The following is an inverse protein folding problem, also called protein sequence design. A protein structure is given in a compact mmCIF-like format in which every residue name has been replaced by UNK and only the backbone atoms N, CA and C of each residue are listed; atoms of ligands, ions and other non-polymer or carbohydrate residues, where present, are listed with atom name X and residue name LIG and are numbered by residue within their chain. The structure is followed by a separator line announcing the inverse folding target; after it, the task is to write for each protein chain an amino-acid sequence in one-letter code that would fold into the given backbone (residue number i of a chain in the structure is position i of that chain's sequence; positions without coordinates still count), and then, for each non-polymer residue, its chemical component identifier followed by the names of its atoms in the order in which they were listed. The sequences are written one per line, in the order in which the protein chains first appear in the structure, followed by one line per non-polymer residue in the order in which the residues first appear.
data_IF_678370337702
#
_entry.id   IF_678370337702
#
_cell.length_a   1.000
_cell.length_b   1.000
_cell.length_c   1.000
_cell.angle_alpha   90.00
_cell.angle_beta   90.00
_cell.angle_gamma   90.00
#
_symmetry.space_group_name_H-M   'P 1'
#
loop_
_entity.id
_entity.type
_entity.pdbx_description
1 polymer ?
#
# COMPACT_ATOMS: atom_id res chain seq x y z
N UNK A 1 20.51 16.46 -26.76
CA UNK A 1 20.97 16.21 -25.96
C UNK A 1 21.01 16.69 -24.32
N UNK A 2 20.80 15.71 -23.53
CA UNK A 2 20.65 16.01 -21.73
C UNK A 2 21.89 15.37 -21.35
N UNK A 3 22.72 15.57 -20.67
CA UNK A 3 23.55 15.10 -20.40
C UNK A 3 23.57 14.76 -18.69
N UNK A 4 22.96 13.65 -18.36
CA UNK A 4 23.08 13.33 -16.71
C UNK A 4 24.59 13.65 -16.54
N UNK A 5 24.61 13.93 -15.61
CA UNK A 5 26.33 14.10 -14.94
C UNK A 5 25.97 12.95 -13.52
N UNK A 6 26.50 11.70 -13.73
CA UNK A 6 26.74 10.90 -12.43
C UNK A 6 27.54 11.82 -11.56
N UNK A 7 26.97 11.97 -10.15
CA UNK A 7 28.20 12.40 -9.32
C UNK A 7 29.13 11.55 -9.23
N UNK A 8 30.73 11.94 -8.89
CA UNK A 8 31.70 11.16 -9.03
C UNK A 8 31.98 11.26 -7.26
N UNK A 9 32.41 10.45 -7.11
CA UNK A 9 33.08 10.17 -5.59
C UNK A 9 32.59 10.35 -4.30
N UNK A 10 32.00 9.92 -3.64
CA UNK A 10 32.14 9.75 -2.23
C UNK A 10 30.85 10.82 -1.60
N UNK A 11 30.15 11.28 -1.85
CA UNK A 11 29.12 12.32 -1.58
C UNK A 11 28.03 11.08 -0.73
N UNK A 12 27.64 11.21 0.08
CA UNK A 12 27.06 10.25 1.26
C UNK A 12 25.36 11.02 1.16
N UNK A 13 24.68 9.97 0.79
CA UNK A 13 23.71 9.79 0.53
C UNK A 13 22.61 9.55 1.71
N UNK A 14 21.73 10.69 2.45
CA UNK A 14 20.98 10.69 3.17
C UNK A 14 20.41 10.14 3.35
N UNK A 15 20.00 8.74 4.41
CA UNK A 15 19.08 7.74 4.35
C UNK A 15 17.25 8.48 4.74
N UNK A 16 17.74 9.34 5.59
CA UNK A 16 15.98 9.88 5.40
C UNK A 16 15.59 10.62 4.63
N UNK A 17 16.58 11.36 3.74
CA UNK A 17 15.96 12.04 2.35
C UNK A 17 16.33 11.84 0.47
N UNK A 18 17.21 10.78 0.77
CA UNK A 18 17.71 9.83 -0.26
C UNK A 18 18.38 10.92 -1.28
N UNK A 19 18.34 11.76 -0.81
CA UNK A 19 19.25 13.74 -1.45
C UNK A 19 20.91 13.41 -1.02
N UNK A 20 22.19 13.45 -1.51
CA UNK A 20 23.46 14.02 -0.91
C UNK A 20 23.44 14.99 0.46
N UNK A 21 23.60 14.46 1.60
CA UNK A 21 23.73 15.41 2.62
C UNK A 21 25.07 15.95 3.39
N UNK A 22 25.50 17.02 3.81
CA UNK A 22 26.47 16.82 4.41
C UNK A 22 26.08 16.13 5.88
N UNK A 23 25.18 15.26 6.13
CA UNK A 23 24.75 14.98 7.85
C UNK A 23 25.64 13.75 8.39
N UNK A 24 26.94 13.67 7.70
CA UNK A 24 28.34 12.62 7.88
C UNK A 24 29.12 13.26 9.06
N UNK A 25 29.31 14.30 9.20
CA UNK A 25 30.54 14.85 9.64
C UNK A 25 30.80 15.27 10.82
N UNK A 26 29.84 14.78 11.92
CA UNK A 26 30.05 15.12 13.29
C UNK A 26 30.47 14.23 13.95
N UNK A 27 31.24 13.80 14.44
CA UNK A 27 32.23 13.17 15.33
C UNK A 27 30.91 12.00 16.24
N UNK A 28 31.28 10.94 16.04
CA UNK A 28 30.80 9.83 17.33
C UNK A 28 31.86 9.94 18.45
N UNK A 29 31.44 10.62 19.16
CA UNK A 29 32.09 10.19 20.59
C UNK A 29 32.00 8.80 21.32
N UNK A 30 33.59 8.63 21.20
CA UNK A 30 34.25 6.65 21.76
C UNK A 30 33.34 6.53 23.22
N UNK A 31 32.78 5.06 23.33
CA UNK A 31 33.34 4.78 24.38
C UNK A 31 33.95 3.08 24.03
N UNK A 32 35.01 3.31 24.61
CA UNK A 32 36.39 2.22 24.12
C UNK A 32 36.22 1.01 24.28
N UNK A 33 37.25 0.45 24.18
CA UNK A 33 37.23 -1.80 24.07
C UNK A 33 38.57 -1.86 22.91
N UNK A 34 39.81 -1.87 22.67
CA UNK A 34 40.86 -2.10 22.32
C UNK A 34 41.07 -3.20 21.69
N UNK A 35 41.29 -2.88 20.20
CA UNK A 35 42.75 -3.98 19.42
C UNK A 35 42.47 -5.29 19.57
N UNK A 36 42.21 -6.01 18.17
CA UNK A 36 42.90 -7.17 17.45
C UNK A 36 42.17 -8.37 17.42
N UNK A 37 42.33 -8.83 16.30
CA UNK A 37 42.35 -10.20 15.73
C UNK A 37 40.55 -10.78 15.80
N UNK A 38 40.25 -11.79 13.81
CA UNK A 38 39.40 -12.04 14.14
C UNK A 38 39.24 -12.73 14.87
N UNK A 39 38.43 -13.06 15.50
CA UNK A 39 37.18 -14.89 15.87
C UNK A 39 36.07 -14.36 15.74
N UNK A 40 35.29 -15.52 15.53
CA UNK A 40 33.95 -15.65 15.91
C UNK A 40 33.49 -15.78 17.04
N UNK A 41 32.43 -14.55 16.99
CA UNK A 41 31.78 -14.27 18.38
C UNK A 41 30.37 -14.90 18.45
N UNK A 42 30.93 -15.64 19.54
CA UNK A 42 29.03 -16.65 19.96
C UNK A 42 28.10 -15.75 20.29
N UNK A 43 26.86 -15.97 19.12
CA UNK A 43 25.62 -14.88 19.56
C UNK A 43 25.05 -15.29 20.56
N UNK A 44 24.96 -14.65 21.63
CA UNK A 44 24.49 -14.46 22.99
C UNK A 44 23.09 -14.06 22.63
N UNK A 45 21.88 -15.00 22.94
CA UNK A 45 20.15 -14.23 23.07
C UNK A 45 20.34 -12.96 24.20
N UNK A 46 20.15 -11.49 23.29
CA UNK A 46 20.06 -10.42 24.23
C UNK A 46 18.57 -10.62 24.91
N UNK A 47 18.88 -10.50 26.11
CA UNK A 47 17.58 -10.93 27.01
C UNK A 47 16.69 -9.61 27.15
N UNK A 48 15.39 -9.76 26.83
CA UNK A 48 14.56 -8.69 26.29
C UNK A 48 13.63 -8.47 27.88
N UNK A 49 13.93 -8.36 28.71
CA UNK A 49 13.14 -8.43 29.75
C UNK A 49 13.53 -6.67 30.66
N UNK A 50 14.37 -6.04 29.87
CA UNK A 50 14.74 -4.83 30.79
C UNK A 50 14.80 -3.60 29.70
N UNK A 51 13.52 -3.71 28.80
CA UNK A 51 13.50 -2.57 28.02
C UNK A 51 12.43 -1.64 28.75
N UNK A 52 12.79 -0.48 29.09
CA UNK A 52 12.31 1.02 29.84
C UNK A 52 11.32 1.51 28.77
N UNK A 53 10.02 0.83 28.45
CA UNK A 53 8.99 1.95 27.64
C UNK A 53 8.70 3.16 27.49
N UNK A 54 9.13 3.84 27.94
CA UNK A 54 9.66 5.45 28.10
C UNK A 54 10.72 5.82 27.15
N UNK A 55 11.19 4.40 26.58
CA UNK A 55 12.77 5.17 25.82
C UNK A 55 12.71 5.28 24.22
N UNK A 56 10.76 4.59 24.01
CA UNK A 56 10.20 4.80 22.54
C UNK A 56 10.26 6.36 22.21
N UNK A 57 11.30 7.12 22.35
CA UNK A 57 11.00 8.58 21.76
C UNK A 57 11.85 8.13 20.42
N UNK A 58 11.17 8.30 19.23
CA UNK A 58 11.19 8.90 17.83
C UNK A 58 12.15 8.25 16.99
N UNK A 59 12.40 6.77 16.86
CA UNK A 59 12.94 6.17 16.29
C UNK A 59 11.90 5.61 14.62
N UNK A 60 11.27 6.03 14.21
CA UNK A 60 9.99 5.50 13.51
C UNK A 60 10.95 5.13 12.46
N UNK A 61 11.00 3.68 11.71
CA UNK A 61 11.70 3.25 10.42
C UNK A 61 11.70 4.33 9.74
N UNK A 62 12.88 5.19 8.96
CA UNK A 62 12.29 5.57 7.45
C UNK A 62 12.02 4.64 6.38
N UNK A 63 11.25 5.82 5.51
CA UNK A 63 10.73 4.92 4.15
C UNK A 63 11.58 4.55 3.13
N UNK A 64 12.22 3.77 2.77
CA UNK A 64 12.65 3.29 1.98
C UNK A 64 13.13 4.59 0.75
N UNK A 65 14.12 5.11 0.44
CA UNK A 65 13.84 6.12 -0.35
C UNK A 65 14.20 5.88 -1.75
N UNK A 66 14.41 4.44 -2.48
CA UNK A 66 14.67 4.24 -3.74
C UNK A 66 13.26 3.81 -4.27
N UNK A 67 11.96 3.42 -2.88
CA UNK A 67 10.49 3.41 -3.38
C UNK A 67 9.73 4.56 -3.56
N UNK A 68 10.32 5.46 -3.02
CA UNK A 68 9.66 6.77 -3.34
C UNK A 68 10.65 7.26 -4.78
N UNK A 69 11.57 7.07 -5.28
CA UNK A 69 11.75 7.52 -6.32
C UNK A 69 11.14 6.19 -7.44
N UNK A 70 10.64 5.23 -7.44
CA UNK A 70 10.13 4.58 -8.17
C UNK A 70 8.81 4.77 -9.23
N UNK A 71 9.09 4.66 -10.34
CA UNK A 71 7.65 4.89 -11.67
C UNK A 71 7.09 3.69 -10.94
N UNK A 72 6.24 3.66 -11.20
CA UNK A 72 4.99 3.13 -11.63
C UNK A 72 5.08 2.07 -12.46
N UNK A 73 5.26 0.85 -12.84
CA UNK A 73 4.95 0.12 -14.12
C UNK A 73 4.05 -0.51 -14.32
N UNK A 74 3.73 -0.89 -15.78
CA UNK A 74 2.88 -2.44 -15.55
C UNK A 74 3.47 -3.65 -15.17
N UNK A 75 2.91 -4.27 -14.59
CA UNK A 75 3.39 -5.75 -14.40
C UNK A 75 2.73 -7.24 -15.04
N UNK A 76 3.37 -7.82 -15.46
CA UNK A 76 2.77 -9.14 -16.02
C UNK A 76 3.95 -10.27 -15.54
N UNK A 77 3.50 -11.32 -14.45
CA UNK A 77 3.77 -12.64 -13.24
C UNK A 77 3.24 -13.47 -14.34
N UNK A 78 3.87 -14.91 -13.66
CA UNK A 78 3.85 -16.16 -14.20
C UNK A 78 4.04 -16.79 -12.47
N UNK A 79 3.06 -17.24 -12.27
CA UNK A 79 2.95 -18.48 -10.83
C UNK A 79 2.90 -19.52 -10.96
N UNK A 80 3.32 -20.68 -10.43
CA UNK A 80 3.05 -21.84 -9.73
C UNK A 80 1.35 -22.41 -10.76
N UNK A 81 1.17 -23.09 -11.63
CA UNK A 81 0.43 -23.75 -12.15
C UNK A 81 -0.30 -23.36 -12.92
N UNK A 82 0.71 -22.21 -14.35
CA UNK A 82 0.59 -21.73 -15.19
C UNK A 82 -0.90 -20.01 -14.72
N UNK A 83 -0.77 -19.38 -13.46
CA UNK A 83 -1.22 -18.55 -13.48
C UNK A 83 -0.77 -17.23 -13.63
N UNK A 84 -1.82 -16.11 -14.38
CA UNK A 84 -0.77 -15.10 -14.96
C UNK A 84 -1.59 -14.53 -13.98
N UNK A 85 -0.77 -13.32 -13.73
CA UNK A 85 -1.04 -11.94 -12.92
C UNK A 85 -0.85 -11.13 -13.30
N UNK A 86 -1.88 -9.99 -13.82
CA UNK A 86 -1.52 -8.49 -14.48
C UNK A 86 -1.54 -7.60 -13.88
N UNK A 87 -1.08 -6.79 -13.71
CA UNK A 87 -1.07 -4.87 -13.14
C UNK A 87 -0.89 -3.80 -14.09
N UNK A 88 -2.39 -3.77 -15.11
CA UNK A 88 -2.31 -2.70 -15.95
C UNK A 88 -2.15 -1.14 -15.36
N UNK A 89 -1.83 -0.39 -15.39
CA UNK A 89 -1.98 1.11 -15.00
C UNK A 89 -2.82 2.07 -15.54
N UNK A 90 -3.22 1.72 -16.90
CA UNK A 90 -4.76 2.71 -17.83
C UNK A 90 -5.98 1.91 -17.63
N UNK A 91 -7.16 2.39 -17.54
CA UNK A 91 -8.27 1.86 -17.83
C UNK A 91 -8.55 0.78 -19.21
N UNK A 92 -7.96 1.55 -20.31
CA UNK A 92 -7.78 0.82 -21.32
C UNK A 92 -7.18 -0.10 -21.74
N UNK A 93 -6.16 -0.52 -20.80
CA UNK A 93 -5.35 -1.70 -20.80
C UNK A 93 -6.23 -2.91 -19.58
N UNK A 94 -6.90 -2.29 -19.03
CA UNK A 94 -7.65 -3.29 -18.08
C UNK A 94 -8.64 -3.74 -18.86
N UNK A 95 -9.38 -3.12 -19.90
CA UNK A 95 -10.58 -3.51 -20.41
C UNK A 95 -10.25 -4.39 -21.62
N UNK A 96 -9.18 -4.47 -22.11
CA UNK A 96 -8.27 -4.95 -23.76
C UNK A 96 -7.74 -6.54 -22.96
N UNK A 97 -6.67 -6.51 -21.66
CA UNK A 97 -7.14 -8.03 -20.65
C UNK A 97 -8.21 -8.04 -20.57
N UNK A 98 -9.13 -7.73 -20.20
CA UNK A 98 -10.63 -8.50 -19.97
C UNK A 98 -11.26 -8.96 -21.29
N UNK A 99 -11.25 -7.99 -22.40
CA UNK A 99 -11.16 -8.55 -23.46
C UNK A 99 -10.57 -9.94 -23.80
N UNK A 100 -9.67 -10.08 -23.62
CA UNK A 100 -8.42 -10.89 -24.23
C UNK A 100 -8.77 -12.22 -23.06
N UNK A 101 -9.03 -12.00 -21.82
CA UNK A 101 -9.28 -13.09 -20.84
C UNK A 101 -10.64 -12.46 -19.87
N UNK A 102 -11.58 -12.74 -20.85
CA UNK A 102 -13.43 -12.42 -20.31
C UNK A 102 -13.64 -13.29 -19.61
N UNK A 103 -13.24 -14.65 -18.99
CA UNK A 103 -13.18 -15.12 -17.82
C UNK A 103 -11.90 -14.79 -16.53
N UNK A 104 -11.39 -13.63 -16.61
CA UNK A 104 -10.29 -13.33 -15.79
C UNK A 104 -11.07 -12.83 -14.72
N UNK A 105 -10.31 -12.82 -13.46
CA UNK A 105 -10.78 -12.60 -12.25
C UNK A 105 -10.05 -11.05 -11.54
N UNK A 106 -10.79 -9.96 -11.73
CA UNK A 106 -10.50 -8.58 -11.20
C UNK A 106 -10.05 -9.06 -9.52
N UNK A 107 -9.06 -8.26 -9.13
CA UNK A 107 -8.49 -8.58 -8.32
C UNK A 107 -7.98 -6.54 -7.18
N UNK A 108 -8.65 -6.84 -6.48
CA UNK A 108 -8.04 -5.31 -5.92
C UNK A 108 -7.27 -5.88 -4.32
N UNK A 109 -8.44 -6.36 -3.08
CA UNK A 109 -7.65 -6.55 -1.82
C UNK A 109 -7.51 -7.39 -1.66
N UNK A 110 -8.02 -8.89 -2.73
CA UNK A 110 -7.72 -10.17 -2.45
C UNK A 110 -8.42 -10.51 -1.38
N UNK A 111 -9.70 -10.02 -0.22
CA UNK A 111 -10.08 -10.54 0.41
C UNK A 111 -11.40 -11.20 0.13
N UNK A 112 -11.73 -11.20 -1.14
CA UNK A 112 -12.41 -12.67 -1.29
C UNK A 112 -12.14 -13.22 -2.26
N UNK A 113 -11.50 -13.08 -3.35
CA UNK A 113 -11.11 -14.14 -4.04
C UNK A 113 -9.84 -15.18 -3.53
N UNK A 114 -8.86 -14.59 -2.25
CA UNK A 114 -8.25 -15.59 -1.54
C UNK A 114 -9.04 -16.60 -0.41
N UNK A 115 -10.09 -16.13 -0.21
CA UNK A 115 -11.45 -17.39 0.82
C UNK A 115 -11.62 -18.06 -0.86
N UNK A 116 -12.53 -17.56 -1.55
CA UNK A 116 -12.53 -18.34 -3.11
C UNK A 116 -11.51 -19.78 -3.50
N UNK A 117 -10.49 -19.47 -3.05
CA UNK A 117 -9.64 -19.78 -3.94
C UNK A 117 -8.96 -20.67 -2.30
N UNK A 118 -8.73 -20.10 -1.69
CA UNK A 118 -8.51 -21.36 -0.57
C UNK A 118 -9.70 -22.42 0.06
N UNK A 119 -10.84 -21.60 0.35
CA UNK A 119 -11.89 -22.45 1.12
C UNK A 119 -13.07 -23.00 -0.32
N UNK A 120 -13.20 -22.13 -1.49
CA UNK A 120 -14.04 -23.08 -2.15
C UNK A 120 -12.90 -23.67 -3.20
N UNK A 121 -12.29 -23.74 -3.41
CA UNK A 121 -11.75 -24.47 -4.73
C UNK A 121 -11.54 -23.57 -5.86
N UNK A 122 -11.68 -22.76 -6.00
CA UNK A 122 -11.69 -22.02 -7.07
C UNK A 122 -10.64 -21.87 -7.45
N UNK A 123 -10.74 -21.86 -8.96
CA UNK A 123 -9.68 -21.69 -9.88
C UNK A 123 -9.62 -20.56 -10.52
N UNK A 124 -8.39 -19.62 -10.36
CA UNK A 124 -8.38 -18.58 -11.36
C UNK A 124 -7.28 -18.26 -12.01
N UNK A 125 -7.09 -19.26 -13.55
CA UNK A 125 -5.53 -19.08 -14.23
C UNK A 125 -5.32 -17.17 -14.61
N UNK A 126 -6.32 -16.70 -15.09
CA UNK A 126 -5.66 -15.12 -14.90
C UNK A 126 -6.21 -14.12 -14.41
N UNK A 127 -5.75 -13.62 -13.15
CA UNK A 127 -6.16 -12.41 -12.13
C UNK A 127 -5.52 -11.22 -13.07
N UNK A 128 -6.31 -9.97 -12.80
CA UNK A 128 -6.15 -9.11 -13.24
C UNK A 128 -6.04 -7.91 -11.84
N UNK A 129 -5.20 -7.12 -11.41
CA UNK A 129 -5.19 -6.37 -10.68
C UNK A 129 -5.91 -4.64 -10.94
N UNK A 130 -6.68 -4.68 -10.20
CA UNK A 130 -7.38 -3.08 -10.93
C UNK A 130 -6.49 -1.94 -10.05
N UNK A 131 -5.80 -2.31 -9.23
CA UNK A 131 -5.24 -1.12 -8.32
C UNK A 131 -4.74 0.19 -8.71
N UNK A 132 -3.78 0.24 -9.48
CA UNK A 132 -3.49 1.13 -10.25
C UNK A 132 -3.88 1.64 -11.50
N UNK A 133 -5.52 1.64 -11.58
CA UNK A 133 -5.66 2.27 -12.51
C UNK A 133 -6.62 3.52 -11.76
N UNK A 134 -6.09 5.08 -12.05
CA UNK A 134 -6.41 6.26 -11.44
C UNK A 134 -7.66 6.41 -11.32
N UNK A 135 -8.27 6.14 -12.67
CA UNK A 135 -10.10 6.16 -12.86
C UNK A 135 -10.98 5.46 -11.66
N UNK A 136 -10.47 4.50 -11.41
CA UNK A 136 -10.82 3.29 -10.30
C UNK A 136 -10.87 3.74 -8.66
N UNK A 137 -9.62 4.53 -9.22
CA UNK A 137 -9.20 4.94 -7.26
C UNK A 137 -9.77 6.07 -6.88
N UNK A 138 -10.61 6.87 -8.22
CA UNK A 138 -10.89 8.43 -7.50
C UNK A 138 -12.05 8.06 -6.86
N UNK A 139 -11.93 9.59 -5.52
CA UNK A 139 -13.22 10.02 -4.47
C UNK A 139 -13.19 10.79 -4.39
N UNK A 140 -14.26 11.84 -4.69
CA UNK A 140 -14.83 13.32 -4.77
C UNK A 140 -15.42 13.30 -4.57
N UNK A 141 -15.83 14.65 -3.88
CA UNK A 141 -16.77 15.57 -3.66
C UNK A 141 -17.35 16.67 -4.59
N UNK A 142 -18.65 16.19 -4.74
CA UNK A 142 -18.98 17.09 -6.00
C UNK A 142 -20.26 17.64 -5.10
N UNK A 143 -20.78 18.97 -5.80
CA UNK A 143 -22.30 19.75 -5.10
C UNK A 143 -23.15 18.57 -5.00
N UNK A 144 -23.66 17.83 -5.92
CA UNK A 144 -25.02 16.81 -5.77
C UNK A 144 -24.31 15.44 -5.17
N UNK A 145 -23.05 15.30 -4.63
CA UNK A 145 -22.99 13.84 -4.07
C UNK A 145 -21.20 13.55 -4.26
N UNK A 146 -21.30 12.13 -3.78
CA UNK A 146 -19.75 11.54 -3.73
C UNK A 146 -19.60 10.52 -5.21
N UNK A 147 -18.43 10.92 -5.73
CA UNK A 147 -18.07 9.74 -6.62
C UNK A 147 -17.12 9.17 -6.37
N UNK A 148 -17.55 7.74 -6.22
CA UNK A 148 -16.40 6.63 -5.77
C UNK A 148 -16.29 6.02 -6.36
N UNK A 149 -14.95 5.44 -7.23
CA UNK A 149 -14.56 4.56 -7.89
C UNK A 149 -14.13 3.19 -6.78
N UNK A 150 -14.50 2.12 -8.32
CA UNK A 150 -14.68 0.79 -7.65
C UNK A 150 -13.51 0.09 -7.37
N UNK A 151 -12.31 1.09 -7.08
CA UNK A 151 -10.87 0.34 -6.20
C UNK A 151 -10.40 1.01 -5.14
N UNK A 152 -11.50 1.68 -4.98
CA UNK A 152 -11.64 2.98 -3.42
C UNK A 152 -11.45 2.39 -2.72
N UNK A 153 -10.55 1.97 -1.62
CA UNK A 153 -10.33 0.99 0.24
C UNK A 153 -12.06 1.62 1.24
N UNK A 154 -11.72 0.91 1.46
CA UNK A 154 -13.34 0.50 2.77
C UNK A 154 -12.98 2.14 3.54
N UNK A 155 -11.58 1.34 4.36
CA UNK A 155 -11.05 2.98 4.96
C UNK A 155 -11.00 4.10 4.64
N UNK A 156 -10.55 4.37 3.04
CA UNK A 156 -10.41 5.93 2.89
C UNK A 156 -11.88 6.41 2.57
N UNK A 157 -12.88 5.22 2.11
CA UNK A 157 -14.16 5.75 1.87
C UNK A 157 -14.36 6.14 3.42
N UNK A 158 -14.52 5.15 4.37
CA UNK A 158 -14.76 5.98 5.52
C UNK A 158 -14.39 7.40 5.99
N UNK A 159 -13.25 7.70 5.68
CA UNK A 159 -13.02 8.84 6.02
C UNK A 159 -13.50 10.05 5.56
N UNK A 160 -13.95 9.64 4.33
CA UNK A 160 -14.56 10.71 3.76
C UNK A 160 -15.75 11.17 3.92
N UNK A 161 -16.20 10.07 4.09
CA UNK A 161 -17.97 9.86 4.68
C UNK A 161 -17.84 10.64 6.10
N UNK A 162 -17.06 10.64 7.08
CA UNK A 162 -16.77 11.52 8.29
C UNK A 162 -16.57 13.19 7.77
N UNK A 163 -15.99 13.18 6.61
CA UNK A 163 -15.55 14.87 6.74
C UNK A 163 -16.94 15.30 5.95
N UNK A 164 -17.59 14.90 4.85
CA UNK A 164 -18.64 14.86 4.68
C UNK A 164 -19.82 15.32 5.38
N UNK A 165 -19.94 13.89 6.50
CA UNK A 165 -20.94 14.23 7.36
C UNK A 165 -20.86 15.34 8.19
N UNK A 166 -19.46 16.00 8.47
CA UNK A 166 -19.60 17.16 9.68
C UNK A 166 -19.40 18.43 8.66
N UNK A 167 -18.77 18.51 7.47
CA UNK A 167 -19.07 19.72 6.73
C UNK A 167 -20.58 20.22 6.18
N UNK A 168 -21.11 19.24 5.47
CA UNK A 168 -22.63 18.93 5.56
C UNK A 168 -23.70 19.32 6.06
N UNK A 169 -24.67 19.44 5.62
CA UNK A 169 -25.94 19.85 6.13
C UNK A 169 -26.53 18.33 6.77
N UNK A 170 -27.51 18.06 7.71
CA UNK A 170 -28.01 16.89 8.11
C UNK A 170 -29.09 16.13 6.73
N UNK A 171 -29.63 16.73 6.54
CA UNK A 171 -30.33 16.85 5.58
C UNK A 171 -29.92 16.13 3.93
N UNK A 172 -28.60 16.66 3.89
CA UNK A 172 -27.62 16.27 2.72
C UNK A 172 -26.87 14.87 3.30
N UNK A 173 -26.49 14.68 3.86
CA UNK A 173 -25.72 13.39 4.64
C UNK A 173 -26.65 12.08 4.99
N UNK A 174 -27.91 12.00 5.02
CA UNK A 174 -28.56 10.41 5.49
C UNK A 174 -28.12 9.42 4.75
N UNK A 175 -27.52 9.28 3.38
CA UNK A 175 -26.75 8.05 3.06
C UNK A 175 -25.51 7.96 3.24
N UNK A 176 -24.56 9.00 3.54
CA UNK A 176 -23.92 8.70 4.11
C UNK A 176 -23.20 8.20 5.80
N UNK A 177 -24.47 8.84 6.27
CA UNK A 177 -24.52 8.23 7.74
C UNK A 177 -24.54 6.96 7.43
N UNK A 178 -25.65 6.28 7.14
CA UNK A 178 -25.99 4.89 6.83
C UNK A 178 -25.11 4.42 6.44
N UNK A 179 -23.89 4.48 5.22
CA UNK A 179 -23.19 4.02 4.77
C UNK A 179 -21.96 4.14 6.05
N UNK A 180 -21.83 4.95 6.71
CA UNK A 180 -20.53 5.36 7.79
C UNK A 180 -20.97 4.48 8.73
N UNK A 181 -21.96 4.01 9.37
CA UNK A 181 -22.84 2.93 10.46
C UNK A 181 -22.64 1.91 10.34
N UNK A 182 -22.63 1.47 8.86
CA UNK A 182 -22.40 0.32 8.44
C UNK A 182 -20.69 -0.41 8.06
N UNK A 183 -20.02 0.54 8.08
CA UNK A 183 -19.06 0.67 7.70
C UNK A 183 -17.94 0.71 9.28
N UNK A 184 -18.76 1.28 10.66
CA UNK A 184 -18.13 0.91 11.56
C UNK A 184 -18.05 -0.47 12.09
N UNK A 185 -19.05 -1.03 11.95
CA UNK A 185 -19.26 -2.72 12.52
C UNK A 185 -18.69 -3.64 11.21
N UNK A 186 -18.24 -3.37 9.91
CA UNK A 186 -17.67 -3.85 9.05
C UNK A 186 -16.00 -4.45 9.89
N UNK A 187 -15.97 -5.75 9.56
CA UNK A 187 -14.63 -6.21 9.91
C UNK A 187 -13.54 -5.33 10.67
N UNK A 188 -12.33 -6.00 10.72
CA UNK A 188 -11.39 -5.09 11.12
C UNK A 188 -10.65 -4.08 10.61
N UNK A 189 -9.73 -3.48 10.61
CA UNK A 189 -8.79 -2.42 9.81
C UNK A 189 -8.19 -3.28 9.17
N UNK A 190 -7.49 -3.92 9.18
CA UNK A 190 -6.95 -4.69 8.18
C UNK A 190 -7.52 -5.35 7.13
N UNK A 191 -8.82 -5.51 7.32
CA UNK A 191 -9.12 -6.19 5.91
C UNK A 191 -10.16 -4.68 5.58
N UNK A 192 -10.41 -3.70 6.12
CA UNK A 192 -11.05 -2.31 5.56
C UNK A 192 -9.93 -1.67 4.67
N UNK A 193 -8.49 -2.19 5.26
CA UNK A 193 -7.81 -0.67 4.90
C UNK A 193 -7.40 -1.30 3.30
N UNK A 194 -7.56 -3.01 2.72
CA UNK A 194 -7.51 -3.26 1.67
C UNK A 194 -8.69 -3.72 0.89
N UNK A 195 -9.69 -4.09 1.26
CA UNK A 195 -11.15 -4.22 1.04
C UNK A 195 -11.80 -3.04 0.06
N UNK A 196 -11.70 -3.25 -1.02
CA UNK A 196 -12.53 -2.25 -2.03
C UNK A 196 -14.13 -2.16 -1.98
N UNK A 197 -14.74 -0.90 -2.40
CA UNK A 197 -16.19 -0.84 -2.56
C UNK A 197 -16.68 -1.30 -3.61
N UNK A 198 -15.87 -1.65 -5.10
CA UNK A 198 -16.17 -2.24 -5.96
C UNK A 198 -16.33 -3.94 -5.43
N UNK A 199 -15.12 -4.30 -4.92
CA UNK A 199 -14.99 -6.11 -4.66
C UNK A 199 -16.23 -6.26 -4.10
N UNK A 200 -16.90 -5.27 -2.87
CA UNK A 200 -17.94 -5.43 -2.26
C UNK A 200 -18.78 -5.37 -2.35
N UNK A 201 -19.62 -4.62 -3.46
CA UNK A 201 -20.46 -4.84 -4.62
C UNK A 201 -20.72 -5.79 -5.38
N UNK A 202 -19.28 -6.42 -6.05
CA UNK A 202 -19.67 -7.40 -7.36
C UNK A 202 -19.17 -8.97 -6.28
N UNK A 203 -19.22 -8.94 -5.09
CA UNK A 203 -19.50 -10.34 -4.53
C UNK A 203 -20.78 -10.71 -4.07
N UNK A 204 -21.67 -9.39 -3.67
CA UNK A 204 -22.70 -9.81 -3.69
C UNK A 204 -23.76 -9.91 -4.82
N UNK A 205 -23.46 -9.62 -6.29
CA UNK A 205 -23.88 -9.27 -7.54
C UNK A 205 -24.22 -10.62 -8.35
#
# INVERSE_FOLDING_TARGET
GFTKSFPKNGEFICPSSGKPCSCGEDEVHNCEGSAGGATHGEHSPVSYNEIDGSLYKEKELIFPPELVLRNNLPLKLHGFGGIRWFRPLKLESLLDLKSLYPASKLVVGNTEVGIEVNFKNAQYPVLVSATHVPELNVLRIKENGLEIGSSVRLSGLQEVLREVIEEREVHETSSCRAISEQLKWFAGKQVKNVASVGGNICTVA
#
